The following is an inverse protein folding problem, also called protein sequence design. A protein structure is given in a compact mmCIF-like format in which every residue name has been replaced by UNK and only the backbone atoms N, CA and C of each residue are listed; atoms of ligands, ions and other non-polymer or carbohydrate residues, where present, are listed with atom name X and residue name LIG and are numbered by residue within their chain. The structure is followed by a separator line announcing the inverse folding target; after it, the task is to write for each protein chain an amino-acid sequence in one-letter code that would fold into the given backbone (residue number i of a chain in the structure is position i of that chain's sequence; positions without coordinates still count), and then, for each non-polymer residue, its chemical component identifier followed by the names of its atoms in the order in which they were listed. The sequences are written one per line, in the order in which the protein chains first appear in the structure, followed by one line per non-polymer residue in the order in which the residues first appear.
data_IF_914052949982
#
_entry.id   IF_914052949982
#
_cell.length_a   1.000
_cell.length_b   1.000
_cell.length_c   1.000
_cell.angle_alpha   90.00
_cell.angle_beta   90.00
_cell.angle_gamma   90.00
#
_symmetry.space_group_name_H-M   'P 1'
#
loop_
_entity.id
_entity.type
_entity.pdbx_description
1 polymer ?
#
# COMPACT_ATOMS: atom_id res chain seq x y z
N UNK A 1 -8.84 0.86 17.49
CA UNK A 1 -10.00 -0.29 17.24
C UNK A 1 -10.57 -0.16 16.07
N UNK A 2 -10.88 1.66 15.54
CA UNK A 2 -11.24 2.41 14.12
C UNK A 2 -10.78 1.85 12.78
N UNK A 3 -9.04 2.05 12.89
CA UNK A 3 -8.29 1.55 12.05
C UNK A 3 -8.36 0.29 11.28
N UNK A 4 -8.53 -0.70 12.30
CA UNK A 4 -8.11 -2.03 12.12
C UNK A 4 -9.76 -2.80 10.98
N UNK A 5 -10.83 -2.23 11.26
CA UNK A 5 -11.67 -2.53 10.26
C UNK A 5 -11.58 -2.08 9.23
N UNK A 6 -10.25 -1.14 8.66
CA UNK A 6 -10.53 -0.37 7.45
C UNK A 6 -9.38 -1.36 6.50
N UNK A 7 -8.77 -2.42 6.88
CA UNK A 7 -7.77 -3.31 6.07
C UNK A 7 -8.76 -4.59 5.61
N UNK A 8 -10.12 -5.08 6.07
CA UNK A 8 -10.13 -6.13 5.49
C UNK A 8 -11.62 -5.27 4.38
N UNK A 9 -11.84 -3.67 4.85
CA UNK A 9 -13.12 -2.97 3.57
C UNK A 9 -12.08 -3.10 2.23
N UNK A 10 -10.89 -2.79 2.42
CA UNK A 10 -10.19 -2.19 1.52
C UNK A 10 -9.39 -3.36 0.59
N UNK A 11 -9.31 -4.18 1.34
CA UNK A 11 -9.36 -5.81 0.63
C UNK A 11 -10.03 -6.06 0.08
N UNK A 12 -11.55 -6.21 -0.29
CA UNK A 12 -12.83 -6.32 -0.88
C UNK A 12 -12.58 -5.38 -2.15
N UNK A 13 -12.11 -4.09 -2.06
CA UNK A 13 -12.13 -2.88 -2.76
C UNK A 13 -11.34 -3.32 -3.71
N UNK A 14 -10.52 -4.04 -3.54
CA UNK A 14 -9.05 -4.60 -4.24
C UNK A 14 -9.41 -5.94 -4.67
N UNK A 15 -10.00 -7.10 -4.57
CA UNK A 15 -10.35 -8.09 -4.88
C UNK A 15 -11.35 -8.00 -5.86
N UNK A 16 -12.07 -6.79 -5.35
CA UNK A 16 -13.51 -6.12 -7.11
C UNK A 16 -12.39 -6.01 -8.03
N UNK A 17 -11.61 -4.87 -7.95
CA UNK A 17 -10.91 -4.73 -9.08
C UNK A 17 -10.40 -5.44 -9.48
N UNK A 18 -9.64 -6.78 -9.13
CA UNK A 18 -8.44 -7.30 -9.66
C UNK A 18 -9.75 -8.95 -10.04
N UNK A 19 -11.03 -9.24 -9.63
CA UNK A 19 -11.50 -10.00 -10.45
C UNK A 19 -11.85 -9.24 -11.61
N UNK A 20 -12.38 -8.29 -11.63
CA UNK A 20 -12.86 -7.47 -13.12
C UNK A 20 -11.69 -7.79 -13.81
N UNK A 21 -10.46 -7.83 -13.50
CA UNK A 21 -9.02 -8.28 -14.35
C UNK A 21 -8.77 -9.41 -14.75
N UNK A 22 -9.68 -10.47 -13.84
CA UNK A 22 -9.61 -11.53 -14.13
C UNK A 22 -11.10 -11.77 -15.53
N UNK A 23 -12.14 -11.36 -15.34
CA UNK A 23 -13.03 -11.22 -16.08
C UNK A 23 -12.58 -10.80 -17.58
N UNK A 24 -11.73 -10.28 -17.33
CA UNK A 24 -10.70 -9.21 -18.65
C UNK A 24 -10.01 -9.63 -19.08
N UNK A 25 -9.44 -10.61 -18.69
CA UNK A 25 -8.43 -11.42 -19.34
C UNK A 25 -8.48 -12.93 -19.63
N UNK A 26 -10.16 -13.00 -19.22
CA UNK A 26 -10.73 -14.34 -19.88
C UNK A 26 -11.53 -13.77 -20.80
N UNK A 27 -11.91 -13.01 -20.81
CA UNK A 27 -12.92 -12.30 -22.16
C UNK A 27 -11.49 -12.04 -23.55
N UNK A 28 -10.38 -12.00 -23.23
CA UNK A 28 -9.11 -11.29 -24.33
C UNK A 28 -8.69 -12.84 -24.56
N UNK A 29 -8.85 -13.55 -25.97
CA UNK A 29 -8.51 -14.37 -27.03
C UNK A 29 -8.44 -13.21 -27.96
N UNK A 30 -8.61 -12.04 -27.99
CA UNK A 30 -8.56 -10.72 -29.32
C UNK A 30 -7.89 -9.89 -28.89
N UNK A 31 -7.22 -9.39 -29.64
CA UNK A 31 -6.24 -7.88 -29.45
C UNK A 31 -4.86 -7.48 -28.60
N UNK A 32 -3.96 -7.53 -30.01
CA UNK A 32 -2.45 -7.06 -29.21
C UNK A 32 -1.51 -6.57 -28.41
N UNK A 33 -2.61 -5.15 -28.32
CA UNK A 33 -2.23 -3.71 -27.70
C UNK A 33 -3.72 -3.52 -26.30
N UNK A 34 -3.01 -3.74 -25.62
CA UNK A 34 -3.67 -2.91 -24.05
C UNK A 34 -3.89 -1.53 -24.25
N UNK A 35 -5.81 -1.28 -23.95
CA UNK A 35 -5.61 -0.15 -24.79
C UNK A 35 -4.73 0.66 -22.75
N UNK A 36 -4.48 1.95 -23.03
CA UNK A 36 -3.95 2.61 -22.01
C UNK A 36 -4.42 2.92 -20.93
N UNK A 37 -5.63 3.26 -20.98
CA UNK A 37 -6.73 3.11 -19.67
C UNK A 37 -6.44 2.21 -18.67
N UNK A 38 -6.51 0.71 -19.18
CA UNK A 38 -6.50 0.02 -19.12
C UNK A 38 -5.16 -0.65 -18.20
N UNK A 39 -4.19 -0.02 -19.20
CA UNK A 39 -2.70 -0.24 -18.80
C UNK A 39 -2.52 1.05 -17.29
N UNK A 40 -2.74 2.13 -16.78
CA UNK A 40 -3.45 2.99 -16.05
C UNK A 40 -4.22 2.26 -14.60
N UNK A 41 -5.18 1.29 -14.92
CA UNK A 41 -5.85 0.80 -13.64
C UNK A 41 -4.84 -0.73 -13.66
N UNK A 42 -4.46 -1.39 -14.54
CA UNK A 42 -3.74 -2.42 -14.13
C UNK A 42 -2.49 -1.83 -13.19
N UNK A 43 -1.91 -0.59 -13.66
CA UNK A 43 -0.47 -0.49 -13.20
C UNK A 43 -1.45 -0.01 -11.43
N UNK A 44 -2.26 0.98 -11.30
CA UNK A 44 -2.81 1.09 -10.39
C UNK A 44 -2.98 0.18 -9.26
N UNK A 45 -3.32 -0.97 -9.76
CA UNK A 45 -3.85 -2.18 -8.99
C UNK A 45 -2.25 -2.98 -8.31
N UNK A 46 -1.57 -3.57 -8.98
CA UNK A 46 -0.46 -3.64 -8.47
C UNK A 46 0.32 -2.61 -7.89
N UNK A 47 0.82 -1.63 -8.00
CA UNK A 47 1.34 -0.32 -6.95
C UNK A 47 0.24 -0.29 -5.14
N UNK A 48 -0.97 -0.27 -5.97
CA UNK A 48 -2.05 -0.96 -4.39
C UNK A 48 -1.74 -2.03 -3.71
N UNK A 49 -1.54 -3.45 -4.51
CA UNK A 49 -1.80 -4.32 -3.72
C UNK A 49 0.13 -4.16 -3.00
N UNK A 50 0.60 -3.65 -3.26
CA UNK A 50 2.22 -3.42 -3.03
C UNK A 50 2.26 -2.74 -1.26
N UNK A 51 1.31 -1.89 -1.86
CA UNK A 51 1.08 -0.56 -0.41
C UNK A 51 0.37 -1.45 0.46
N UNK A 52 -0.64 -2.24 -0.20
CA UNK A 52 -1.35 -2.98 0.87
C UNK A 52 -0.48 -4.13 2.13
N UNK A 53 0.39 -4.69 0.91
CA UNK A 53 1.49 -5.48 2.04
C UNK A 53 2.36 -5.15 3.06
N UNK A 54 3.05 -4.22 2.12
CA UNK A 54 3.56 -3.22 3.57
C UNK A 54 3.24 -2.46 4.72
N UNK A 55 1.55 -2.03 4.39
CA UNK A 55 1.42 -1.37 5.78
C UNK A 55 0.42 -2.50 6.59
N UNK A 56 -0.46 -3.34 5.62
CA UNK A 56 -1.04 -4.66 6.29
C UNK A 56 -0.22 -5.08 7.54
N UNK A 57 1.10 -5.76 7.12
CA UNK A 57 1.97 -6.14 7.77
C UNK A 57 2.95 -5.84 8.77
N UNK A 58 3.12 -4.65 8.61
CA UNK A 58 3.70 -3.85 9.78
C UNK A 58 2.52 -3.14 10.98
N UNK A 59 1.44 -2.90 10.11
CA UNK A 59 -0.18 -2.75 11.61
C UNK A 59 -0.55 -4.31 12.09
N UNK A 60 -0.27 -5.27 11.41
CA UNK A 60 -0.45 -6.55 11.85
C UNK A 60 0.08 -6.73 13.18
N UNK A 61 1.58 -6.42 13.08
CA UNK A 61 1.97 -6.75 14.23
C UNK A 61 2.28 -5.70 15.45
N UNK A 62 1.38 -4.43 15.22
CA UNK A 62 1.32 -3.63 15.82
C UNK A 62 -0.06 -3.60 16.54
N UNK A 63 -0.70 -4.18 16.11
CA UNK A 63 -1.87 -4.50 16.61
C UNK A 63 -1.75 -6.12 17.80
N UNK A 64 -1.11 -6.55 17.18
CA UNK A 64 -0.91 -7.94 18.10
C UNK A 64 -0.16 -7.47 19.45
N UNK A 65 0.96 -6.82 18.92
CA UNK A 65 1.81 -6.08 20.21
C UNK A 65 0.98 -5.27 21.47
N UNK A 66 -0.19 -4.71 20.79
CA UNK A 66 -1.13 -3.70 21.62
C UNK A 66 -2.16 -5.11 22.54
N UNK A 67 -2.75 -5.86 21.65
CA UNK A 67 -3.39 -6.64 22.14
C UNK A 67 -2.56 -7.72 23.42
N UNK A 68 -1.55 -8.19 23.29
CA UNK A 68 -0.72 -8.78 24.37
C UNK A 68 -0.80 -7.91 25.39
N UNK A 69 -0.30 -6.85 25.02
CA UNK A 69 -0.15 -5.72 26.18
C UNK A 69 -1.32 -5.15 26.91
N UNK A 70 -2.48 -5.28 26.48
CA UNK A 70 -3.68 -5.20 26.83
C UNK A 70 -4.11 -6.41 28.05
N UNK A 71 -3.54 -7.69 27.90
CA UNK A 71 -3.78 -8.80 28.52
C UNK A 71 -2.85 -9.33 29.67
N UNK A 72 -1.91 -8.40 29.58
CA UNK A 72 -0.41 -8.27 30.12
C UNK A 72 -0.30 -9.68 30.38
N UNK A 73 0.38 -9.97 31.37
CA UNK A 73 0.64 -11.41 31.94
C UNK A 73 -0.27 -12.60 30.97
N UNK A 74 -1.11 -12.31 31.11
CA UNK A 74 -2.32 -13.47 30.13
C UNK A 74 -2.20 -13.13 28.71
N UNK A 75 -1.42 -12.42 28.30
CA UNK A 75 -1.34 -12.13 26.97
C UNK A 75 -0.01 -12.44 26.19
N UNK A 76 0.79 -13.05 27.34
CA UNK A 76 2.15 -13.58 26.87
C UNK A 76 2.18 -14.80 26.73
N UNK A 77 1.77 -15.47 28.38
CA UNK A 77 1.10 -16.98 28.44
C UNK A 77 0.57 -17.89 27.37
N UNK A 78 1.02 -18.85 26.27
CA UNK A 78 0.50 -19.67 25.26
C UNK A 78 -0.42 -20.60 26.19
N UNK A 79 -0.68 -20.93 27.10
CA UNK A 79 -1.80 -21.44 27.31
C UNK A 79 -2.82 -20.70 27.61
N UNK A 80 -2.49 -19.35 28.14
CA UNK A 80 -4.09 -18.99 28.36
C UNK A 80 -4.37 -17.89 26.92
N UNK A 81 -3.58 -17.17 26.16
CA UNK A 81 -4.17 -16.69 25.05
C UNK A 81 -3.09 -17.62 23.76
N UNK A 82 -4.03 -17.46 22.58
CA UNK A 82 -3.18 -17.46 21.11
C UNK A 82 -2.40 -16.47 20.73
N UNK A 83 -2.51 -15.45 21.04
CA UNK A 83 -2.19 -14.33 20.73
C UNK A 83 -0.44 -14.21 20.79
N UNK A 84 0.22 -14.83 21.70
CA UNK A 84 1.87 -15.09 21.33
C UNK A 84 2.42 -15.47 20.03
N UNK A 85 0.92 -16.92 19.82
CA UNK A 85 1.43 -17.54 18.70
C UNK A 85 1.01 -16.70 17.51
N UNK A 86 0.01 -16.28 17.66
CA UNK A 86 -0.07 -15.43 16.06
C UNK A 86 0.66 -14.23 15.86
N UNK A 87 1.19 -13.55 16.85
CA UNK A 87 2.61 -12.84 17.00
C UNK A 87 3.13 -13.42 16.19
N UNK A 88 4.04 -14.24 16.49
CA UNK A 88 5.08 -14.90 15.61
C UNK A 88 4.83 -15.27 14.69
N UNK A 89 3.69 -15.57 14.30
CA UNK A 89 3.35 -15.88 12.58
C UNK A 89 2.93 -14.81 11.94
N UNK A 90 2.50 -13.17 12.39
CA UNK A 90 2.72 -12.69 11.71
C UNK A 90 3.94 -11.78 11.68
N UNK A 91 5.00 -11.97 12.19
CA UNK A 91 5.67 -11.09 12.04
C UNK A 91 6.78 -11.81 10.87
N UNK A 92 6.35 -12.96 10.21
CA UNK A 92 6.79 -13.87 9.11
C UNK A 92 6.66 -12.98 7.86
N UNK A 93 5.22 -12.55 8.00
CA UNK A 93 4.93 -12.09 6.70
C UNK A 93 5.58 -10.49 6.28
N UNK A 94 6.18 -9.57 7.56
CA UNK A 94 6.95 -8.26 6.88
C UNK A 94 8.13 -9.16 5.98
N UNK A 95 8.63 -10.37 6.17
CA UNK A 95 9.56 -10.76 5.23
C UNK A 95 9.56 -11.39 3.82
N UNK A 96 8.31 -12.45 3.89
CA UNK A 96 8.06 -13.40 2.80
C UNK A 96 6.78 -12.53 1.94
N UNK A 97 7.45 -12.81 0.49
CA UNK A 97 6.81 -12.48 -0.40
C UNK A 97 7.26 -10.73 -1.15
N UNK A 98 8.21 -10.29 -0.31
CA UNK A 98 8.98 -9.08 -0.35
C UNK A 98 9.23 -8.59 1.14
N UNK A 99 10.63 -8.06 1.56
CA UNK A 99 11.34 -7.81 2.43
C UNK A 99 10.19 -5.68 2.08
N UNK A 100 10.32 -4.82 3.43
CA UNK A 100 9.75 -3.45 3.01
C UNK A 100 10.58 -2.91 2.28
N UNK A 101 11.72 -2.64 2.52
CA UNK A 101 12.43 -2.29 1.60
C UNK A 101 12.77 -2.67 0.14
N UNK A 102 12.66 -3.86 -0.25
CA UNK A 102 12.56 -4.34 -1.51
C UNK A 102 10.91 -3.89 -2.28
N UNK A 103 10.41 -3.86 -1.21
CA UNK A 103 8.45 -3.11 -1.67
C UNK A 103 8.96 -1.87 -2.37
N UNK A 104 9.26 -0.93 -1.34
CA UNK A 104 9.45 0.50 -1.46
C UNK A 104 10.33 0.79 -2.51
N UNK A 105 11.18 0.12 -2.81
CA UNK A 105 12.27 0.80 -3.89
C UNK A 105 11.69 -0.34 -5.05
N UNK A 106 10.69 -1.08 -5.15
CA UNK A 106 9.74 -1.65 -6.28
C UNK A 106 9.07 -0.69 -6.93
N UNK A 107 7.65 0.07 -5.76
CA UNK A 107 7.15 1.03 -5.64
C UNK A 107 7.51 1.95 -6.31
N UNK A 108 8.70 2.54 -6.32
CA UNK A 108 9.96 3.72 -6.44
C UNK A 108 9.88 3.80 -7.89
N UNK A 109 10.77 2.93 -8.13
CA UNK A 109 11.33 2.35 -9.55
C UNK A 109 9.81 2.32 -10.73
N UNK A 110 8.97 1.32 -10.23
CA UNK A 110 7.28 1.64 -11.08
C UNK A 110 7.47 2.89 -11.40
N UNK A 111 6.70 3.51 -10.36
CA UNK A 111 5.87 5.14 -10.76
C UNK A 111 7.26 5.76 -11.77
N UNK A 112 8.33 5.84 -11.03
CA UNK A 112 9.92 6.22 -12.03
C UNK A 112 9.68 5.92 -13.35
N UNK A 113 8.89 4.58 -13.60
CA UNK A 113 9.57 3.71 -14.92
C UNK A 113 8.53 4.19 -15.59
N UNK A 114 7.16 4.25 -15.48
CA UNK A 114 5.86 4.67 -15.81
C UNK A 114 5.34 6.06 -16.65
N UNK A 115 6.54 7.35 -15.93
CA UNK A 115 6.19 8.82 -15.71
C UNK A 115 5.90 9.44 -16.96
N UNK A 116 6.38 9.19 -18.03
CA UNK A 116 6.32 9.55 -19.26
C UNK A 116 5.30 9.00 -20.29
N UNK A 117 4.23 8.17 -19.33
CA UNK A 117 2.85 8.34 -19.86
C UNK A 117 1.43 8.29 -19.09
N UNK A 118 1.82 7.99 -17.49
CA UNK A 118 1.32 8.66 -16.72
C UNK A 118 2.15 8.56 -15.46
N UNK A 119 1.70 10.40 -14.98
CA UNK A 119 2.36 11.26 -14.29
C UNK A 119 1.70 10.76 -13.43
N UNK A 120 2.76 11.55 -12.19
CA UNK A 120 2.46 11.13 -10.39
C UNK A 120 1.55 11.71 -10.10
N UNK A 121 1.17 12.85 -10.75
CA UNK A 121 0.27 13.61 -10.43
C UNK A 121 -1.51 12.53 -10.61
N UNK A 122 -1.70 12.28 -12.16
CA UNK A 122 -2.78 11.36 -12.61
C UNK A 122 -2.77 10.31 -11.74
N UNK A 123 -1.34 9.19 -11.68
CA UNK A 123 -1.75 8.32 -10.73
C UNK A 123 -2.38 8.32 -9.27
N UNK A 124 -1.36 9.38 -8.75
CA UNK A 124 -2.30 10.07 -7.19
C UNK A 124 -4.25 10.65 -7.39
N UNK A 125 -4.55 11.33 -8.72
CA UNK A 125 -5.77 11.59 -8.62
C UNK A 125 -6.41 10.27 -9.44
N UNK A 126 -6.08 9.59 -9.48
CA UNK A 126 -7.00 8.07 -10.13
C UNK A 126 -6.95 7.25 -8.89
N UNK A 127 -5.89 7.00 -8.03
CA UNK A 127 -6.15 6.23 -7.04
C UNK A 127 -7.07 7.06 -5.85
N UNK A 128 -6.83 8.33 -5.60
CA UNK A 128 -7.73 8.81 -4.46
C UNK A 128 -8.74 9.58 -5.11
N UNK A 129 -9.62 8.92 -6.22
CA UNK A 129 -10.82 9.27 -7.02
C UNK A 129 -11.51 9.03 -5.12
N UNK A 130 -12.45 10.10 -5.22
CA UNK A 130 -13.44 10.05 -4.24
C UNK A 130 -13.15 10.81 -2.63
N UNK A 131 -11.51 11.36 -2.80
CA UNK A 131 -11.15 12.98 -1.76
C UNK A 131 -11.33 14.12 -2.00
N UNK A 132 -10.72 14.92 -1.38
CA UNK A 132 -10.78 16.17 -1.74
C UNK A 132 -9.41 16.82 -2.33
N UNK A 133 -9.84 17.50 -3.21
CA UNK A 133 -8.82 18.39 -4.44
C UNK A 133 -7.48 18.76 -3.70
N UNK A 134 -8.04 19.06 -2.34
CA UNK A 134 -6.54 19.64 -1.54
C UNK A 134 -5.77 18.55 -1.20
N UNK A 135 -6.35 17.68 -0.81
CA UNK A 135 -5.35 16.47 -0.16
C UNK A 135 -4.62 15.72 -1.65
N UNK A 136 -5.71 15.75 -2.43
CA UNK A 136 -5.16 15.13 -4.26
C UNK A 136 -3.67 15.87 -4.43
N UNK A 137 -4.12 17.39 -4.49
CA UNK A 137 -3.27 18.16 -4.77
C UNK A 137 -1.62 18.35 -3.66
N UNK A 138 -2.18 17.98 -2.38
CA UNK A 138 -1.20 17.87 -1.59
C UNK A 138 -0.16 16.40 -1.86
N UNK A 139 -0.62 15.11 -1.65
CA UNK A 139 0.18 14.09 -2.31
C UNK A 139 0.67 13.73 -4.05
N UNK A 140 0.26 14.93 -4.88
CA UNK A 140 0.96 14.92 -6.00
C UNK A 140 1.94 15.82 -5.63
N UNK A 141 2.18 16.67 -5.59
CA UNK A 141 3.01 17.31 -5.00
C UNK A 141 3.97 16.55 -4.45
N UNK A 142 3.84 16.32 -3.22
CA UNK A 142 4.82 15.47 -2.25
C UNK A 142 5.49 14.40 -3.10
N UNK A 143 4.56 13.39 -3.89
CA UNK A 143 5.30 12.70 -5.00
C UNK A 143 6.02 13.02 -5.63
N UNK A 144 6.12 14.29 -6.48
CA UNK A 144 6.43 14.74 -7.59
C UNK A 144 7.91 15.06 -6.84
N UNK A 145 7.87 16.19 -5.29
CA UNK A 145 9.11 16.31 -5.24
C UNK A 145 10.01 15.02 -4.35
N UNK A 146 9.66 14.15 -4.10
CA UNK A 146 10.20 12.48 -3.65
C UNK A 146 10.93 11.86 -4.62
N UNK A 147 10.64 11.71 -5.78
CA UNK A 147 10.86 11.47 -7.19
C UNK A 147 11.85 12.16 -7.73
N UNK A 148 12.08 13.48 -7.21
CA UNK A 148 13.78 14.03 -8.10
C UNK A 148 14.59 13.92 -6.71
N UNK A 149 14.49 13.64 -5.38
CA UNK A 149 15.44 13.04 -4.55
C UNK A 149 16.16 11.72 -4.64
N UNK A 150 17.11 11.90 -3.67
CA UNK A 150 18.03 10.74 -4.03
C UNK A 150 17.72 9.23 -3.19
N UNK A 151 16.20 8.76 -2.98
CA UNK A 151 15.44 8.01 -2.56
C UNK A 151 16.16 6.86 -2.59
N UNK A 152 17.15 6.34 -3.57
CA UNK A 152 17.93 5.30 -3.47
C UNK A 152 19.67 5.32 -4.15
N UNK A 153 19.61 6.80 -3.29
CA UNK A 153 21.31 6.83 -3.94
C UNK A 153 22.05 6.30 -2.92
N UNK A 154 23.31 6.88 -3.04
CA UNK A 154 24.19 6.44 -2.19
C UNK A 154 23.77 6.63 -0.43
N UNK A 155 24.26 5.89 0.06
CA UNK A 155 24.39 6.35 1.86
C UNK A 155 24.19 7.78 2.73
N UNK A 156 24.09 8.17 2.72
CA UNK A 156 24.26 9.79 2.92
C UNK A 156 22.75 10.25 3.80
N UNK A 157 23.11 11.47 4.26
CA UNK A 157 21.95 12.10 5.49
C UNK A 157 20.58 12.46 4.57
N UNK A 158 21.23 13.08 3.11
CA UNK A 158 19.96 13.15 2.30
C UNK A 158 19.33 12.01 1.88
N UNK A 159 19.81 11.08 1.40
CA UNK A 159 19.24 9.86 1.02
C UNK A 159 18.49 9.19 2.07
N UNK A 160 19.16 9.15 3.09
CA UNK A 160 18.16 8.55 4.69
C UNK A 160 17.26 9.07 4.61
N UNK A 161 17.06 10.71 4.82
CA UNK A 161 15.53 11.66 5.31
C UNK A 161 14.93 11.24 3.82
N UNK A 162 15.43 11.11 2.69
CA UNK A 162 14.69 10.81 1.42
C UNK A 162 13.73 9.74 1.48
N UNK A 163 14.22 8.66 1.71
CA UNK A 163 13.72 6.98 2.02
C UNK A 163 12.95 6.64 3.31
N UNK A 164 13.34 7.73 4.26
CA UNK A 164 12.28 7.81 5.56
C UNK A 164 10.73 8.92 4.92
N UNK A 165 11.01 9.77 4.16
CA UNK A 165 9.97 10.27 3.95
C UNK A 165 9.10 9.61 2.83
N UNK A 166 9.54 9.11 1.91
CA UNK A 166 8.91 7.92 1.05
C UNK A 166 8.37 7.00 1.54
N UNK A 167 8.77 6.18 2.59
CA UNK A 167 7.89 4.94 3.37
C UNK A 167 6.83 5.73 3.97
N UNK A 168 7.06 6.87 4.60
CA UNK A 168 6.01 8.01 5.31
C UNK A 168 4.78 8.13 4.38
N UNK A 169 5.42 9.18 3.00
CA UNK A 169 4.74 8.92 1.86
C UNK A 169 3.57 7.28 1.54
N UNK A 170 4.50 6.52 1.48
CA UNK A 170 3.38 5.08 1.05
C UNK A 170 2.66 5.02 2.04
N UNK A 171 3.03 4.77 3.23
CA UNK A 171 2.22 4.47 4.29
C UNK A 171 0.67 5.73 4.53
N UNK A 172 1.14 6.91 3.99
CA UNK A 172 0.28 7.98 4.27
C UNK A 172 -0.74 7.94 3.18
N UNK A 173 -0.67 7.57 1.69
CA UNK A 173 -1.39 7.48 0.68
C UNK A 173 -2.00 6.45 0.76
N UNK A 174 -1.64 5.31 1.45
CA UNK A 174 -2.40 4.57 0.80
C UNK A 174 -3.61 4.25 2.61
N UNK A 175 -3.16 5.02 3.46
CA UNK A 175 -4.29 5.52 4.63
C UNK A 175 -5.28 5.91 3.93
N UNK A 176 -4.95 7.17 3.02
CA UNK A 176 -6.81 7.75 2.25
C UNK A 176 -7.11 7.08 1.62
N UNK A 177 -6.21 6.56 0.30
CA UNK A 177 -7.21 5.10 -0.10
C UNK A 177 -8.01 3.99 0.71
N UNK A 178 -7.65 3.86 1.43
CA UNK A 178 -8.36 2.72 3.29
C UNK A 178 -9.70 3.67 3.38
N UNK A 179 -9.54 5.07 4.00
CA UNK A 179 -10.56 5.50 4.05
C UNK A 179 -11.59 6.20 3.03
N UNK A 180 -11.19 5.95 1.78
CA UNK A 180 -12.16 6.50 0.34
C UNK A 180 -12.47 4.64 0.60
N UNK A 181 -12.20 3.55 0.27
CA UNK A 181 -12.66 2.20 -0.05
C UNK A 181 -13.74 2.26 1.42
N UNK A 182 -13.88 2.50 2.89
CA UNK A 182 -14.56 2.58 3.79
C UNK A 182 -15.82 3.32 3.43
N UNK A 183 -15.60 4.37 2.85
CA UNK A 183 -16.61 5.86 2.96
C UNK A 183 -18.01 4.84 1.27
N UNK A 184 -17.23 4.01 0.53
CA UNK A 184 -18.08 3.01 -0.41
C UNK A 184 -19.00 2.39 0.11
N UNK A 185 -18.83 1.99 1.25
CA UNK A 185 -19.41 0.56 1.48
C UNK A 185 -20.59 1.13 2.98
N UNK A 186 -20.29 2.70 3.43
CA UNK A 186 -20.99 2.98 4.51
C UNK A 186 -22.42 3.73 3.48
#
# INVERSE_FOLDING_TARGET
MSTYFHNLQEAFKLYAFSFLFLIFKKAESISTEIPLELRKQLFNLRELVLLQKNCTTNEGADVLREAISVFAGHGVMEEFSSLPRIFRDVVVNEQWEGPRNLLLTQIFRDIQRVSDWYSPAEFVASILDGTSEEKKYKFSLQLEDLLQRPVLGEVNDVSIDAAIEWDDFCSSIFKVYQEIALKEIE
#
